data_IF_691978534844
#
_entry.id   IF_691978534844
#
_cell.length_a   1.000
_cell.length_b   1.000
_cell.length_c   1.000
_cell.angle_alpha   90.00
_cell.angle_beta   90.00
_cell.angle_gamma   90.00
#
_symmetry.space_group_name_H-M   'P 1'
#
loop_
_entity.id
_entity.type
_entity.pdbx_description
1 polymer ?
#
# COMPACT_ATOMS: atom_id res chain seq x y z
N UNK A 1 2.13 1.08 -4.46
CA UNK A 1 2.79 -0.25 -4.34
C UNK A 1 3.64 -0.41 -5.38
N UNK A 2 4.92 -0.71 -5.95
CA UNK A 2 5.38 -0.64 -7.12
C UNK A 2 6.14 -1.98 -7.27
N UNK A 3 5.37 -2.85 -7.75
CA UNK A 3 5.52 -4.07 -8.07
C UNK A 3 5.71 -5.25 -6.54
N UNK A 4 7.11 -5.48 -6.37
CA UNK A 4 7.53 -5.83 -4.90
C UNK A 4 7.81 -5.36 -3.92
N UNK A 5 8.17 -4.14 -4.34
CA UNK A 5 8.34 -2.96 -3.31
C UNK A 5 7.03 -2.19 -2.99
N UNK A 6 7.13 -1.94 -1.45
CA UNK A 6 6.13 -1.67 -0.82
C UNK A 6 6.71 -0.46 0.24
N UNK A 7 5.82 0.95 -0.01
CA UNK A 7 6.74 2.13 0.46
C UNK A 7 5.14 2.90 1.73
N UNK A 8 5.63 2.70 3.00
CA UNK A 8 4.01 3.56 3.39
C UNK A 8 5.19 5.01 4.36
N UNK A 9 4.19 6.02 3.77
CA UNK A 9 4.35 7.12 4.52
C UNK A 9 3.46 7.93 5.12
N UNK A 10 4.03 8.45 6.98
CA UNK A 10 3.11 8.45 7.88
C UNK A 10 3.19 10.21 7.93
N UNK A 11 2.55 11.17 8.53
CA UNK A 11 2.49 12.36 8.72
C UNK A 11 3.61 13.16 8.38
N UNK A 12 3.88 13.04 6.83
CA UNK A 12 4.92 13.50 6.19
C UNK A 12 6.49 13.47 6.92
N UNK A 13 6.48 12.52 8.03
CA UNK A 13 7.70 12.36 8.81
C UNK A 13 9.09 11.29 8.66
N UNK A 14 7.34 10.22 8.80
CA UNK A 14 8.44 8.59 8.53
C UNK A 14 7.87 8.00 7.17
N UNK A 15 8.86 7.37 6.99
CA UNK A 15 9.27 6.21 5.95
C UNK A 15 9.32 5.03 6.34
N UNK A 16 8.63 4.02 5.65
CA UNK A 16 9.35 2.64 6.20
C UNK A 16 8.83 2.06 4.56
N UNK A 17 10.11 1.37 4.22
CA UNK A 17 10.49 0.35 2.75
C UNK A 17 10.58 -1.10 2.87
N UNK A 18 9.59 -1.45 2.22
CA UNK A 18 10.05 -3.18 2.42
C UNK A 18 9.75 -3.96 0.68
N UNK A 19 10.23 -4.51 0.58
CA UNK A 19 9.91 -5.79 -0.75
C UNK A 19 9.13 -7.21 0.05
N UNK A 20 8.45 -7.19 -0.69
CA UNK A 20 6.93 -8.18 -0.66
C UNK A 20 7.19 -9.23 -2.14
N UNK A 21 7.21 -10.69 -1.74
CA UNK A 21 7.33 -11.46 -3.06
C UNK A 21 5.92 -12.10 -2.37
N UNK A 22 4.51 -11.97 -2.70
CA UNK A 22 3.41 -12.83 -2.53
C UNK A 22 3.77 -14.41 -3.42
N UNK A 23 3.50 -15.57 -2.89
CA UNK A 23 3.65 -16.44 -3.59
C UNK A 23 2.02 -17.00 -4.12
N UNK A 24 0.87 -16.46 -4.28
CA UNK A 24 0.01 -16.80 -4.42
C UNK A 24 -0.40 -15.57 -5.36
N UNK A 25 -0.92 -15.69 -6.86
CA UNK A 25 -1.56 -14.88 -8.10
C UNK A 25 -2.56 -13.81 -7.48
N UNK A 26 -3.39 -14.59 -6.76
CA UNK A 26 -4.91 -13.32 -6.38
C UNK A 26 -4.03 -12.89 -4.66
N UNK A 27 -3.12 -12.55 -4.47
CA UNK A 27 -2.72 -11.59 -3.57
C UNK A 27 -2.73 -10.12 -3.61
N UNK A 28 -3.51 -9.55 -4.30
CA UNK A 28 -3.62 -8.54 -5.13
C UNK A 28 -4.48 -7.47 -4.25
N UNK A 29 -5.00 -7.54 -3.13
CA UNK A 29 -6.41 -7.02 -2.53
C UNK A 29 -5.45 -6.57 -1.44
N UNK A 30 -6.04 -5.36 -0.86
CA UNK A 30 -5.85 -4.28 0.02
C UNK A 30 -7.02 -4.49 1.12
N UNK A 31 -6.97 -4.23 2.54
CA UNK A 31 -7.73 -4.43 3.61
C UNK A 31 -7.37 -3.78 4.55
N UNK A 32 -8.36 -2.55 5.37
CA UNK A 32 -8.23 -2.51 6.83
C UNK A 32 -8.49 -3.37 8.05
N UNK A 33 -7.49 -3.32 8.99
CA UNK A 33 -8.09 -4.09 9.96
C UNK A 33 -7.97 -3.17 11.08
N UNK A 34 -8.32 -3.36 12.46
CA UNK A 34 -8.37 -2.63 13.86
C UNK A 34 -8.32 -3.80 14.97
N UNK A 35 -7.33 -4.23 15.89
CA UNK A 35 -7.48 -4.72 17.14
C UNK A 35 -7.86 -4.37 18.14
N UNK A 36 -8.19 -3.16 18.18
CA UNK A 36 -8.58 -2.41 19.34
C UNK A 36 -10.31 -1.65 18.72
N UNK A 37 -11.18 -1.39 19.58
CA UNK A 37 -12.36 -0.66 19.13
C UNK A 37 -11.71 0.69 19.39
N UNK A 38 -12.97 1.34 18.57
CA UNK A 38 -13.09 2.99 17.65
C UNK A 38 -12.05 3.11 16.70
N UNK A 39 -11.82 2.50 15.56
CA UNK A 39 -11.04 2.71 14.66
C UNK A 39 -11.75 3.25 13.22
N UNK A 40 -11.85 4.54 12.65
CA UNK A 40 -12.44 4.72 11.06
C UNK A 40 -11.39 4.98 10.29
N UNK A 41 -11.75 4.94 9.35
CA UNK A 41 -10.94 5.16 8.21
C UNK A 41 -12.11 6.23 7.45
N UNK A 42 -11.82 7.42 7.37
CA UNK A 42 -12.43 8.53 6.88
C UNK A 42 -12.79 8.65 5.16
N UNK A 43 -11.03 8.79 4.90
CA UNK A 43 -10.67 8.35 3.27
C UNK A 43 -9.80 7.01 2.49
N UNK A 44 -10.55 6.38 1.77
CA UNK A 44 -9.58 5.98 1.28
C UNK A 44 -9.39 5.88 -0.58
N UNK A 45 -7.99 6.38 -0.73
CA UNK A 45 -8.23 6.69 -1.90
C UNK A 45 -7.14 5.93 -2.83
N UNK A 46 -7.50 5.15 -3.84
CA UNK A 46 -6.71 4.48 -4.80
C UNK A 46 -6.01 5.35 -5.84
N UNK A 47 -4.66 5.02 -6.32
CA UNK A 47 -4.06 5.69 -7.60
C UNK A 47 -4.29 4.02 -8.70
N UNK A 48 -3.84 4.66 -9.68
CA UNK A 48 -3.52 3.58 -10.61
C UNK A 48 -2.21 4.15 -11.10
N UNK A 49 -1.29 4.07 -11.21
CA UNK A 49 0.43 4.16 -11.77
C UNK A 49 0.44 4.39 -13.25
N UNK A 50 1.14 5.07 -13.79
CA UNK A 50 1.78 4.87 -14.97
C UNK A 50 3.25 4.16 -15.50
N UNK A 51 3.19 4.02 -16.16
CA UNK A 51 4.60 3.72 -16.48
C UNK A 51 5.71 4.91 -16.49
N UNK A 52 7.03 4.85 -15.37
CA UNK A 52 8.17 5.64 -15.92
C UNK A 52 8.91 5.72 -16.76
N UNK A 53 8.85 4.53 -17.58
CA UNK A 53 9.84 4.17 -18.75
C UNK A 53 9.21 5.28 -20.08
N UNK A 54 10.08 5.58 -20.87
CA UNK A 54 9.56 5.92 -22.17
C UNK A 54 9.70 5.09 -23.25
N UNK A 55 8.08 4.97 -23.77
CA UNK A 55 7.47 4.50 -25.40
C UNK A 55 8.47 4.21 -25.91
#
# INVERSE_FOLDING_TARGET
MDRSVVEVFANDRQCLTKRIYPSREDSIGVRGFANKKDSTIKILNKWNMSSIWPS
#
